data_IF_197099509018
#
_entry.id   IF_197099509018
#
_cell.length_a   1.000
_cell.length_b   1.000
_cell.length_c   1.000
_cell.angle_alpha   90.00
_cell.angle_beta   90.00
_cell.angle_gamma   90.00
#
_symmetry.space_group_name_H-M   'P 1'
#
loop_
_entity.id
_entity.type
_entity.pdbx_description
1 polymer ?
#
# COMPACT_ATOMS: atom_id res chain seq x y z
N UNK A 1 -2.43 -6.00 46.91
CA UNK A 1 -3.57 -6.67 46.05
C UNK A 1 -3.37 -4.89 44.80
N UNK A 2 -2.28 -5.30 44.33
CA UNK A 2 -2.61 -3.93 43.62
C UNK A 2 -3.68 -4.08 42.39
N UNK A 3 -4.16 -3.53 42.49
CA UNK A 3 -5.65 -3.11 41.20
C UNK A 3 -4.70 -2.56 40.40
N UNK A 4 -4.97 -3.45 39.25
CA UNK A 4 -4.43 -2.66 37.78
C UNK A 4 -5.36 -2.03 37.25
N UNK A 5 -5.22 -0.93 37.41
CA UNK A 5 -6.32 0.41 37.06
C UNK A 5 -6.05 0.20 35.14
N UNK A 6 -7.02 -0.34 34.47
CA UNK A 6 -7.07 -0.63 33.07
C UNK A 6 -7.47 0.56 32.90
N UNK A 7 -6.97 1.89 32.27
CA UNK A 7 -7.31 2.81 31.74
C UNK A 7 -7.95 2.61 30.39
N UNK A 8 -9.11 2.64 30.42
CA UNK A 8 -10.35 2.64 28.99
C UNK A 8 -9.63 3.22 27.91
N UNK A 9 -8.76 4.13 28.21
CA UNK A 9 -8.15 4.95 27.06
C UNK A 9 -6.79 4.01 26.88
N UNK A 10 -6.92 3.66 26.95
CA UNK A 10 -5.23 2.51 26.67
C UNK A 10 -5.82 1.25 25.73
N UNK A 11 -6.94 1.04 25.53
CA UNK A 11 -8.09 -0.04 24.87
C UNK A 11 -7.93 0.43 23.31
N UNK A 12 -7.42 1.84 22.95
CA UNK A 12 -7.55 2.49 21.39
C UNK A 12 -5.96 3.05 20.90
N UNK A 13 -5.14 2.95 21.86
CA UNK A 13 -4.07 3.27 21.46
C UNK A 13 -2.92 2.35 21.72
N UNK A 14 -3.03 1.24 22.88
CA UNK A 14 -1.59 0.47 23.20
C UNK A 14 -2.18 -0.85 22.61
N UNK A 15 -2.89 -1.14 21.59
CA UNK A 15 -2.53 -2.05 20.99
C UNK A 15 -1.87 -2.88 20.07
N UNK A 16 -0.86 -3.40 20.75
CA UNK A 16 0.43 -3.98 19.36
C UNK A 16 -0.26 -4.25 17.67
N UNK A 17 0.45 -3.07 17.12
CA UNK A 17 -0.13 -3.53 15.53
C UNK A 17 0.90 -4.08 14.59
N UNK A 18 1.01 -5.52 14.32
CA UNK A 18 1.37 -6.48 13.52
C UNK A 18 1.29 -5.50 12.41
N UNK A 19 2.68 -4.93 12.05
CA UNK A 19 2.88 -4.39 10.23
C UNK A 19 3.03 -5.03 9.09
N UNK A 20 3.65 -6.34 9.51
CA UNK A 20 3.29 -7.11 8.12
C UNK A 20 1.58 -7.95 8.37
N UNK A 21 1.18 -7.61 8.84
CA UNK A 21 -0.22 -8.24 9.02
C UNK A 21 -1.26 -7.09 7.94
N UNK A 22 -1.22 -5.65 8.14
CA UNK A 22 -1.55 -4.30 8.11
C UNK A 22 -1.12 -4.56 6.69
N UNK A 23 0.32 -4.28 6.20
CA UNK A 23 0.72 -4.41 4.87
C UNK A 23 -0.10 -4.84 3.57
N UNK A 24 0.21 -6.72 4.56
CA UNK A 24 -0.94 -7.66 3.74
C UNK A 24 -2.74 -7.72 3.47
N UNK A 25 -3.04 -6.95 4.80
CA UNK A 25 -4.19 -6.36 4.66
C UNK A 25 -4.11 -5.18 3.25
N UNK A 26 -3.50 -4.44 3.51
CA UNK A 26 -3.66 -2.92 2.96
C UNK A 26 -3.48 -3.43 1.08
N UNK A 27 -2.64 -4.89 1.51
CA UNK A 27 -2.33 -4.77 -0.43
C UNK A 27 -3.56 -5.83 -1.01
N UNK A 28 -3.98 -6.10 -0.34
CA UNK A 28 -5.56 -7.22 -0.86
C UNK A 28 -6.40 -5.69 -0.92
N UNK A 29 -6.36 -4.55 -0.87
CA UNK A 29 -7.36 -3.71 -0.67
C UNK A 29 -8.43 -3.17 0.09
N UNK A 30 -7.80 -3.82 1.51
CA UNK A 30 -8.53 -3.82 2.77
C UNK A 30 -8.30 -3.17 4.02
N UNK A 31 -9.13 -2.76 4.61
CA UNK A 31 -8.81 -1.97 5.96
C UNK A 31 -7.30 -2.76 6.99
N UNK A 32 -6.73 -1.86 6.85
CA UNK A 32 -5.33 -2.24 7.84
C UNK A 32 -5.76 -2.60 9.39
N UNK A 33 -6.83 -2.03 10.20
CA UNK A 33 -7.47 -2.76 11.49
C UNK A 33 -7.83 -3.68 11.27
N UNK A 34 -9.67 -3.86 10.83
CA UNK A 34 -10.29 -4.77 11.16
C UNK A 34 -10.24 -6.06 9.62
N UNK A 35 -9.28 -5.94 8.82
CA UNK A 35 -9.65 -7.04 7.43
C UNK A 35 -9.93 -6.95 6.66
N UNK A 36 -11.46 -6.14 6.63
CA UNK A 36 -12.78 -6.53 6.41
C UNK A 36 -13.35 -5.42 5.76
N UNK A 37 -13.65 -4.73 6.10
CA UNK A 37 -13.68 -3.56 5.50
C UNK A 37 -12.75 -2.76 4.36
N UNK A 38 -13.87 -2.28 3.10
CA UNK A 38 -12.84 -1.45 1.38
C UNK A 38 -11.54 -0.36 1.99
N UNK A 39 -10.47 -0.40 1.32
CA UNK A 39 -9.62 0.56 1.94
C UNK A 39 -9.92 1.90 0.84
N UNK A 40 -10.42 1.20 -0.50
CA UNK A 40 -10.34 2.08 -1.53
C UNK A 40 -12.02 2.20 -2.01
N UNK A 41 -12.60 3.26 -2.09
CA UNK A 41 -13.96 3.80 -2.84
C UNK A 41 -14.21 3.68 -4.34
N UNK A 42 -12.58 3.97 -4.87
CA UNK A 42 -12.62 4.21 -6.05
C UNK A 42 -10.99 3.66 -6.57
N UNK A 43 -10.60 3.87 -8.14
CA UNK A 43 -9.34 3.22 -8.51
C UNK A 43 -8.14 4.48 -7.43
N UNK A 44 -7.79 4.14 -6.73
CA UNK A 44 -6.34 5.52 -5.70
C UNK A 44 -7.11 5.88 -4.93
N UNK A 45 -8.36 6.20 -4.90
CA UNK A 45 -8.87 6.89 -3.46
C UNK A 45 -9.33 6.19 -2.71
N UNK A 46 -8.86 6.72 -1.08
CA UNK A 46 -9.14 6.14 -0.22
C UNK A 46 -10.19 6.70 0.43
N UNK A 47 -10.91 5.51 1.27
CA UNK A 47 -12.08 5.98 1.80
C UNK A 47 -11.43 7.16 3.28
N UNK A 48 -12.27 8.03 3.70
CA UNK A 48 -11.87 8.42 5.28
C UNK A 48 -12.47 7.96 6.03
N UNK A 49 -13.01 7.13 6.34
CA UNK A 49 -13.25 6.00 7.54
C UNK A 49 -13.64 4.42 6.94
N UNK A 50 -13.37 3.51 7.69
CA UNK A 50 -13.82 2.20 7.44
C UNK A 50 -15.04 1.53 8.32
N UNK A 51 -15.59 1.44 6.65
CA UNK A 51 -17.22 1.06 7.10
C UNK A 51 -17.72 0.20 8.14
N UNK A 52 -16.44 -0.66 8.67
CA UNK A 52 -16.68 -1.91 9.66
C UNK A 52 -16.91 -1.38 10.88
N UNK A 53 -15.10 -0.66 10.48
CA UNK A 53 -15.04 -0.67 12.13
C UNK A 53 -14.48 0.87 12.69
N UNK A 54 -14.52 1.91 11.99
CA UNK A 54 -14.65 3.28 12.16
C UNK A 54 -13.60 3.70 12.16
N UNK A 55 -12.58 3.08 11.85
CA UNK A 55 -11.25 3.50 11.37
C UNK A 55 -10.47 4.46 10.68
N UNK A 56 -10.23 5.51 10.88
CA UNK A 56 -9.93 7.03 10.38
C UNK A 56 -8.77 6.91 9.22
N UNK A 57 -8.99 6.87 8.33
CA UNK A 57 -7.91 6.16 6.96
C UNK A 57 -7.39 7.49 6.34
N UNK A 58 -8.16 8.92 6.60
CA UNK A 58 -7.92 9.73 6.24
C UNK A 58 -6.69 10.31 6.48
N UNK A 59 -5.84 9.87 7.37
CA UNK A 59 -4.82 10.43 7.75
C UNK A 59 -3.63 10.44 7.17
N UNK A 60 -3.68 9.12 5.71
CA UNK A 60 -2.69 8.58 5.43
C UNK A 60 -2.13 9.67 3.74
N UNK A 61 -0.88 9.65 4.06
CA UNK A 61 -0.27 10.03 3.17
C UNK A 61 0.67 9.23 2.24
N UNK A 62 0.05 8.55 1.29
CA UNK A 62 1.13 7.62 0.22
C UNK A 62 0.82 8.53 -0.91
N UNK A 63 1.48 9.98 -1.28
CA UNK A 63 1.34 10.72 -2.53
C UNK A 63 2.27 9.89 -3.24
N UNK A 64 2.98 10.38 -3.80
CA UNK A 64 4.06 9.39 -4.62
C UNK A 64 4.70 8.53 -4.52
N UNK A 65 4.75 8.16 -3.42
CA UNK A 65 5.69 7.21 -3.05
C UNK A 65 5.40 5.55 -3.65
N UNK A 66 3.73 5.31 -3.83
CA UNK A 66 3.51 4.26 -4.56
C UNK A 66 4.01 4.10 -5.95
N UNK A 67 3.80 5.54 -6.85
CA UNK A 67 4.35 5.43 -8.54
C UNK A 67 5.67 5.38 -8.50
N UNK A 68 6.92 5.75 -7.58
CA UNK A 68 8.16 5.63 -7.36
C UNK A 68 8.75 4.28 -7.11
N UNK A 69 7.57 3.62 -6.21
CA UNK A 69 8.09 1.67 -6.35
C UNK A 69 7.20 1.52 -7.44
N UNK A 70 6.52 1.41 -8.11
CA UNK A 70 5.30 1.03 -9.06
C UNK A 70 6.32 0.69 -10.48
N UNK A 71 7.15 2.37 -10.86
CA UNK A 71 8.28 2.44 -11.67
C UNK A 71 9.34 1.47 -11.55
N UNK A 72 9.98 1.52 -10.61
CA UNK A 72 10.92 0.85 -9.98
C UNK A 72 10.74 -0.97 -10.47
N UNK A 73 9.77 -1.60 -9.81
CA UNK A 73 9.35 -3.04 -10.04
C UNK A 73 9.48 -3.01 -11.62
N UNK A 74 8.14 -2.41 -11.84
CA UNK A 74 7.77 -2.93 -13.25
C UNK A 74 8.97 -2.28 -14.39
N UNK A 75 9.66 -1.47 -13.89
CA UNK A 75 10.93 -1.17 -15.16
C UNK A 75 11.86 -1.78 -15.18
N UNK A 76 12.10 -2.61 -13.91
CA UNK A 76 12.94 -3.20 -13.57
C UNK A 76 12.66 -4.99 -14.63
N UNK A 77 11.50 -5.05 -14.48
CA UNK A 77 10.95 -6.33 -15.27
C UNK A 77 10.60 -6.51 -16.66
N UNK A 78 10.26 -5.07 -17.10
CA UNK A 78 10.08 -4.47 -18.87
C UNK A 78 11.92 -4.69 -19.32
N UNK A 79 13.08 -4.09 -18.56
CA UNK A 79 14.52 -4.19 -19.05
C UNK A 79 14.87 -5.58 -19.12
N UNK A 80 14.39 -6.33 -17.78
CA UNK A 80 15.37 -7.76 -17.60
C UNK A 80 14.43 -8.25 -19.46
N UNK A 81 13.55 -8.23 -19.22
CA UNK A 81 12.44 -9.23 -20.22
C UNK A 81 12.62 -9.02 -21.46
N UNK A 82 12.72 -7.47 -21.90
CA UNK A 82 13.61 -7.07 -23.12
C UNK A 82 14.56 -7.58 -23.92
N UNK A 83 15.42 -7.18 -22.73
CA UNK A 83 17.00 -8.30 -22.78
C UNK A 83 16.77 -9.66 -22.92
N UNK A 84 16.49 -10.09 -22.04
CA UNK A 84 16.39 -11.59 -22.47
C UNK A 84 15.70 -12.61 -23.91
N UNK A 85 14.38 -11.35 -24.22
CA UNK A 85 13.93 -11.72 -25.43
C UNK A 85 14.71 -11.41 -26.76
N UNK A 86 15.58 -10.43 -26.24
CA UNK A 86 16.56 -10.02 -27.39
C UNK A 86 17.82 -11.03 -27.77
N UNK A 87 18.23 -11.78 -26.84
CA UNK A 87 19.20 -12.45 -26.16
C UNK A 87 18.65 -13.94 -27.36
N UNK A 88 17.37 -14.53 -26.59
CA UNK A 88 17.01 -15.38 -27.36
C UNK A 88 15.84 -15.67 -28.39
N UNK A 89 15.81 -14.76 -29.00
CA UNK A 89 15.19 -14.17 -30.08
C UNK A 89 15.14 -13.07 -31.02
N UNK A 90 16.44 -13.15 -31.54
CA UNK A 90 16.89 -12.00 -32.50
C UNK A 90 16.49 -11.49 -33.83
N UNK A 91 15.60 -12.72 -33.79
CA UNK A 91 14.76 -12.54 -35.10
C UNK A 91 13.46 -11.81 -35.25
N UNK A 92 13.42 -11.29 -34.04
CA UNK A 92 11.60 -10.57 -33.79
C UNK A 92 11.85 -9.33 -34.43
N UNK A 93 10.65 -9.10 -34.49
CA UNK A 93 10.22 -7.46 -35.09
C UNK A 93 10.46 -6.54 -33.88
N UNK A 94 11.34 -5.33 -33.60
CA UNK A 94 11.64 -4.54 -32.38
C UNK A 94 10.74 -3.78 -32.28
N UNK A 95 9.82 -3.30 -33.43
CA UNK A 95 8.82 -2.47 -32.81
C UNK A 95 7.36 -3.28 -32.38
N UNK A 96 6.93 -4.75 -32.36
CA UNK A 96 6.41 -5.47 -31.93
C UNK A 96 6.92 -5.71 -30.85
N UNK A 97 8.34 -5.95 -30.54
CA UNK A 97 8.15 -6.33 -28.93
C UNK A 97 8.28 -4.87 -28.29
N UNK A 98 8.99 -3.59 -28.70
CA UNK A 98 7.98 -2.78 -28.36
C UNK A 98 6.59 -2.34 -27.94
N UNK A 99 6.05 -2.69 -28.70
CA UNK A 99 4.68 -2.66 -28.28
C UNK A 99 3.59 -3.25 -27.05
N UNK A 100 4.05 -4.49 -27.16
CA UNK A 100 4.05 -5.50 -26.15
C UNK A 100 4.48 -5.28 -25.10
N UNK A 101 5.70 -5.00 -25.16
CA UNK A 101 6.27 -4.65 -23.58
C UNK A 101 5.72 -3.39 -22.97
N UNK A 102 5.47 -2.52 -23.68
CA UNK A 102 4.64 -0.81 -23.62
C UNK A 102 3.32 -1.28 -23.21
N UNK A 103 2.49 -2.38 -23.79
CA UNK A 103 1.01 -2.47 -23.15
C UNK A 103 1.49 -3.03 -21.70
N UNK A 104 2.32 -4.15 -21.79
CA UNK A 104 2.76 -4.71 -20.56
C UNK A 104 3.10 -4.29 -19.11
N UNK A 105 4.04 -3.05 -19.51
CA UNK A 105 4.34 -2.46 -18.33
C UNK A 105 2.69 -1.31 -17.94
N UNK A 106 2.41 -1.18 -18.54
CA UNK A 106 1.15 -0.34 -18.54
C UNK A 106 -0.25 -1.33 -17.31
N UNK A 107 -0.44 -2.38 -17.87
CA UNK A 107 -1.40 -3.21 -17.32
C UNK A 107 -0.70 -3.48 -16.14
N UNK A 108 0.60 -3.79 -15.94
CA UNK A 108 1.43 -4.05 -14.46
C UNK A 108 1.63 -2.87 -13.58
N UNK A 109 1.85 -2.17 -14.43
CA UNK A 109 1.38 -0.91 -13.39
C UNK A 109 0.03 -0.22 -12.44
N UNK A 110 -0.96 -0.08 -13.89
CA UNK A 110 -2.09 0.06 -13.28
C UNK A 110 -2.71 -1.20 -12.44
N UNK A 111 -2.31 -2.50 -12.32
CA UNK A 111 -2.61 -3.60 -11.54
C UNK A 111 -1.84 -3.32 -9.99
N UNK A 112 -0.67 -2.78 -10.15
CA UNK A 112 0.20 -3.11 -9.26
C UNK A 112 0.06 -1.52 -8.15
N UNK A 113 -0.27 -0.31 -8.81
CA UNK A 113 -0.47 1.00 -7.71
C UNK A 113 -1.31 0.58 -6.85
N UNK A 114 -2.67 0.30 -6.88
CA UNK A 114 -3.40 0.24 -5.96
C UNK A 114 -2.73 -0.69 -5.05
N UNK A 115 -2.59 -1.78 -5.23
CA UNK A 115 -2.08 -2.61 -3.96
C UNK A 115 -0.86 -2.36 -3.12
N UNK A 116 0.19 -1.48 -3.70
CA UNK A 116 1.82 -0.56 -3.30
C UNK A 116 0.84 0.20 -2.73
N UNK A 117 0.02 1.14 -2.99
CA UNK A 117 -0.83 2.15 -2.26
C UNK A 117 -1.08 1.42 -0.80
N UNK A 118 -2.20 0.25 -1.51
CA UNK A 118 -2.84 0.00 0.21
C UNK A 118 -1.86 -0.71 1.16
N UNK A 119 -0.67 -1.19 0.43
CA UNK A 119 0.39 -1.79 1.51
C UNK A 119 1.28 -0.69 2.53
N UNK A 120 1.60 0.62 2.12
CA UNK A 120 2.13 1.92 2.08
C UNK A 120 0.84 2.33 3.35
N UNK A 121 -0.39 2.05 3.11
CA UNK A 121 -1.53 2.90 3.90
C UNK A 121 -1.64 2.05 5.33
N UNK A 122 -1.10 0.48 5.36
CA UNK A 122 -1.02 -0.46 5.84
C UNK A 122 0.08 -0.01 6.95
N UNK A 123 1.36 -0.08 6.24
CA UNK A 123 2.26 0.40 6.92
C UNK A 123 2.27 1.61 7.73
N UNK A 124 1.87 2.72 7.03
CA UNK A 124 1.95 4.07 7.81
C UNK A 124 0.48 3.87 9.04
N UNK A 125 -0.53 3.35 8.91
CA UNK A 125 -1.06 2.85 9.65
C UNK A 125 -0.47 1.82 11.35
N UNK A 126 0.39 0.89 10.90
CA UNK A 126 0.68 0.20 11.74
C UNK A 126 1.89 0.53 12.50
N UNK A 127 2.92 2.03 11.52
CA UNK A 127 3.91 2.74 12.16
C UNK A 127 3.45 4.04 12.87
N UNK A 128 2.44 4.26 13.38
CA UNK A 128 1.22 5.25 13.42
C UNK A 128 1.65 6.49 13.24
N UNK A 129 1.94 6.88 11.49
CA UNK A 129 2.38 7.94 11.10
C UNK A 129 1.51 8.59 11.02
N UNK A 130 1.81 10.10 10.42
CA UNK A 130 0.79 11.29 9.85
C UNK A 130 -0.70 10.91 10.81
N UNK A 131 -0.68 10.71 12.51
CA UNK A 131 -2.29 11.08 12.92
C UNK A 131 -2.79 9.36 13.12
N UNK A 132 -1.81 8.71 12.45
CA UNK A 132 -2.79 7.37 12.72
C UNK A 132 -2.57 6.97 14.01
N UNK A 133 -1.97 7.74 15.13
CA UNK A 133 -1.33 7.35 16.63
C UNK A 133 -2.20 8.13 17.33
N UNK A 134 -3.14 9.00 16.70
CA UNK A 134 -3.94 10.18 17.75
C UNK A 134 -3.18 11.30 17.41
N UNK A 135 -3.41 12.57 18.27
CA UNK A 135 -3.17 13.47 18.22
C UNK A 135 -1.30 13.29 18.68
N UNK A 136 -0.72 14.14 17.52
CA UNK A 136 0.53 14.23 18.01
C UNK A 136 1.12 14.95 19.14
N UNK A 137 2.02 14.28 20.05
CA UNK A 137 2.24 14.67 21.54
C UNK A 137 3.24 15.55 20.77
N UNK A 138 2.80 17.16 20.90
CA UNK A 138 3.71 17.95 20.85
C UNK A 138 4.87 17.89 22.21
N UNK A 139 6.35 17.68 21.32
CA UNK A 139 7.25 17.76 22.41
C UNK A 139 7.40 19.30 22.57
N UNK A 140 7.18 19.89 23.95
CA UNK A 140 7.60 21.35 24.28
C UNK A 140 8.78 21.14 24.86
#
# INVERSE_FOLDING_TARGET
>A
MTEVYANPAAGVYGRERSTSLAMRRGLMGCCPNCGEGRLFRAYLKVVDNCSVCGEELKHQRADDAPAYITILIVGHFVIAGVLAEDELYPTLNMALVGIVWSLAAVAASLALLPRIKGALIGFQWAARMHGFGGPEKEFV
#
